data_IF_278683157386
#
_entry.id   IF_278683157386
#
_cell.length_a   1.000
_cell.length_b   1.000
_cell.length_c   1.000
_cell.angle_alpha   90.00
_cell.angle_beta   90.00
_cell.angle_gamma   90.00
#
_symmetry.space_group_name_H-M   'P 1'
#
loop_
_entity.id
_entity.type
_entity.pdbx_description
1 polymer ?
#
# COMPACT_ATOMS: atom_id res chain seq x y z
N UNK A 1 1.13 -9.57 28.71
CA UNK A 1 1.96 -10.23 27.87
C UNK A 1 0.92 -10.88 26.87
N UNK A 2 -0.42 -11.46 27.00
CA UNK A 2 -1.15 -11.67 26.03
C UNK A 2 -2.33 -10.78 25.40
N UNK A 3 -2.24 -9.38 25.83
CA UNK A 3 -2.62 -7.97 25.01
C UNK A 3 -1.83 -7.29 24.11
N UNK A 4 -0.77 -7.41 24.55
CA UNK A 4 0.30 -7.09 23.42
C UNK A 4 0.84 -8.45 22.28
N UNK A 5 0.90 -9.19 22.54
CA UNK A 5 0.79 -10.65 21.86
C UNK A 5 -0.88 -10.63 20.06
N UNK A 6 -1.80 -10.00 20.99
CA UNK A 6 -3.22 -10.32 20.53
C UNK A 6 -2.90 -8.89 19.41
N UNK A 7 -2.37 -7.43 20.01
CA UNK A 7 -1.89 -6.54 18.87
C UNK A 7 -1.08 -6.80 18.24
N UNK A 8 0.13 -7.11 18.36
CA UNK A 8 1.51 -7.47 17.47
C UNK A 8 0.75 -8.62 15.94
N UNK A 9 -0.28 -9.86 16.28
CA UNK A 9 -0.56 -10.20 16.13
C UNK A 9 -2.42 -9.84 15.08
N UNK A 10 -2.09 -8.95 14.35
CA UNK A 10 -3.28 -8.15 14.04
C UNK A 10 -3.72 -8.95 12.85
N UNK A 11 -3.33 -9.58 12.01
CA UNK A 11 -3.00 -10.86 10.86
C UNK A 11 -3.94 -11.52 11.16
N UNK A 12 -4.23 -12.23 12.63
CA UNK A 12 -4.98 -13.31 13.13
C UNK A 12 -6.61 -12.75 13.16
N UNK A 13 -6.76 -11.39 13.61
CA UNK A 13 -8.25 -11.24 13.36
C UNK A 13 -9.24 -11.56 11.84
N UNK A 14 -8.15 -11.44 10.73
CA UNK A 14 -8.94 -11.42 9.08
C UNK A 14 -7.68 -12.43 8.49
N UNK A 15 -7.56 -14.13 9.01
CA UNK A 15 -6.55 -14.31 8.99
C UNK A 15 -7.11 -15.25 7.31
N UNK A 16 -7.98 -15.61 7.59
CA UNK A 16 -8.28 -16.48 5.71
C UNK A 16 -8.35 -15.56 4.61
N UNK A 17 -8.81 -14.06 4.88
CA UNK A 17 -9.27 -12.80 4.05
C UNK A 17 -7.44 -12.44 3.81
N UNK A 18 -6.45 -12.58 4.72
CA UNK A 18 -5.87 -12.17 4.29
C UNK A 18 -4.58 -12.89 4.00
N UNK A 19 -4.83 -14.49 4.24
CA UNK A 19 -3.98 -15.11 3.29
C UNK A 19 -4.34 -15.39 2.17
N UNK A 20 -5.31 -14.71 0.91
CA UNK A 20 -6.19 -14.58 0.16
C UNK A 20 -5.53 -13.50 -0.51
N UNK A 21 -5.26 -12.67 0.01
CA UNK A 21 -5.43 -11.40 -0.95
C UNK A 21 -4.10 -11.66 -1.56
N UNK A 22 -3.99 -10.46 -2.69
CA UNK A 22 -2.65 -10.50 -3.84
C UNK A 22 -2.12 -9.63 -3.32
N UNK A 23 -2.01 -8.82 -2.16
CA UNK A 23 -1.87 -7.52 -2.46
C UNK A 23 -1.21 -7.78 -0.26
N UNK A 24 -1.33 -8.51 -0.16
CA UNK A 24 -0.64 -9.34 1.47
C UNK A 24 0.66 -8.64 1.86
N UNK A 25 1.89 -9.13 0.70
CA UNK A 25 3.06 -8.05 0.64
C UNK A 25 3.39 -6.77 0.58
N UNK A 26 1.93 -6.41 0.32
CA UNK A 26 2.65 -4.69 0.05
C UNK A 26 1.12 -4.10 1.27
N UNK A 27 0.55 -5.05 1.91
CA UNK A 27 -0.23 -4.51 2.99
C UNK A 27 0.27 -4.18 4.13
N UNK A 28 -0.38 -2.45 4.37
CA UNK A 28 -0.15 -1.34 5.06
C UNK A 28 -0.46 -1.06 6.56
N UNK A 29 -2.09 -1.96 6.29
CA UNK A 29 -2.77 -2.08 7.75
C UNK A 29 -2.23 -2.40 8.97
N UNK A 30 -2.60 -1.50 10.01
CA UNK A 30 -2.31 -1.74 11.47
C UNK A 30 -3.72 -2.20 12.12
N UNK A 31 -3.22 -2.79 13.94
CA UNK A 31 -3.91 -2.10 14.32
C UNK A 31 -4.69 -1.07 14.54
N UNK A 32 -4.41 0.49 14.03
CA UNK A 32 -4.96 1.27 14.08
C UNK A 32 -5.48 1.64 13.43
N UNK A 33 -6.15 0.65 12.03
CA UNK A 33 -7.20 0.35 11.00
C UNK A 33 -8.38 -0.39 11.64
N UNK A 34 -7.49 -1.25 12.59
CA UNK A 34 -9.20 -2.26 13.02
C UNK A 34 -9.58 -1.71 13.93
N UNK A 35 -9.03 -0.14 14.36
CA UNK A 35 -10.05 0.01 15.87
C UNK A 35 -11.00 0.57 15.34
N UNK A 36 -12.55 0.77 15.82
CA UNK A 36 -13.63 0.91 15.62
C UNK A 36 -14.00 2.01 16.26
N UNK A 37 -13.46 2.44 17.45
CA UNK A 37 -13.85 2.92 19.11
C UNK A 37 -14.56 2.23 19.93
N UNK A 38 -14.80 0.74 19.77
CA UNK A 38 -15.36 -0.07 20.91
C UNK A 38 -13.74 -0.79 21.41
N UNK A 39 -14.32 -1.37 22.51
CA UNK A 39 -13.47 -1.98 23.60
C UNK A 39 -12.32 -3.12 22.72
N UNK A 40 -12.30 -3.12 21.60
CA UNK A 40 -11.45 -4.11 20.89
C UNK A 40 -11.01 -3.85 19.47
N UNK A 41 -10.76 -4.72 18.53
CA UNK A 41 -10.09 -4.38 17.37
C UNK A 41 -11.18 -5.58 16.56
N UNK A 42 -11.85 -5.01 15.16
CA UNK A 42 -12.80 -4.88 14.67
C UNK A 42 -12.15 -5.68 12.81
N UNK A 43 -12.48 -6.69 12.95
CA UNK A 43 -12.24 -7.66 11.54
C UNK A 43 -13.03 -6.62 10.29
N UNK A 44 -14.29 -5.98 10.91
CA UNK A 44 -14.78 -4.98 9.86
C UNK A 44 -14.44 -4.05 9.36
N UNK A 45 -13.56 -3.56 10.21
CA UNK A 45 -13.52 -1.97 10.11
C UNK A 45 -12.06 -2.02 9.34
N UNK A 46 -11.55 -3.59 9.62
CA UNK A 46 -10.08 -3.71 9.18
C UNK A 46 -9.93 -3.82 7.60
N UNK A 47 -11.40 -4.82 7.47
CA UNK A 47 -11.64 -4.91 5.54
C UNK A 47 -11.71 -4.23 5.29
N UNK A 48 -12.45 -2.99 5.41
CA UNK A 48 -12.91 -1.37 4.91
C UNK A 48 -11.88 -1.15 4.39
N UNK A 49 -10.46 -0.66 4.87
CA UNK A 49 -9.74 -0.19 4.49
C UNK A 49 -8.56 -1.03 3.33
N UNK A 50 -8.89 -2.37 2.93
CA UNK A 50 -8.55 -3.22 1.90
C UNK A 50 -8.72 -2.63 0.88
N UNK A 51 -9.36 -1.85 0.64
CA UNK A 51 -9.48 -1.51 -1.26
C UNK A 51 -8.53 -0.47 -1.66
N UNK A 52 -8.61 0.91 -0.32
CA UNK A 52 -7.52 1.79 0.00
C UNK A 52 -6.16 1.10 -0.59
N UNK A 53 -5.72 0.09 0.56
CA UNK A 53 -4.60 -0.69 0.45
C UNK A 53 -4.28 -1.12 -0.39
N UNK A 54 -4.92 -2.05 -1.60
CA UNK A 54 -4.87 -2.15 -3.08
C UNK A 54 -4.77 -1.54 -3.81
N UNK A 55 -5.38 -0.77 -4.01
CA UNK A 55 -5.27 0.28 -5.27
C UNK A 55 -4.02 1.30 -5.02
N UNK A 56 -3.24 1.42 -3.28
CA UNK A 56 -2.11 2.18 -3.32
C UNK A 56 -1.39 1.09 -4.00
N UNK A 57 -1.34 -0.28 -3.25
CA UNK A 57 -0.34 -1.45 -4.30
C UNK A 57 -0.53 -1.08 -5.44
N UNK A 58 -1.39 -1.47 -6.07
CA UNK A 58 -1.43 -1.32 -7.63
C UNK A 58 -0.94 -0.12 -8.17
N UNK A 59 -1.24 1.44 -7.78
CA UNK A 59 -0.22 2.37 -7.59
C UNK A 59 1.55 2.37 -7.72
N UNK A 60 2.04 1.78 -6.75
CA UNK A 60 3.25 1.66 -6.48
C UNK A 60 3.94 0.37 -7.68
N UNK A 61 2.74 -0.90 -7.93
CA UNK A 61 3.41 -0.86 -9.28
C UNK A 61 3.26 -0.45 -10.43
N UNK A 62 2.50 0.27 -10.99
CA UNK A 62 1.93 0.55 -11.95
C UNK A 62 3.63 1.72 -12.06
N UNK A 63 3.55 2.66 -11.05
CA UNK A 63 5.09 3.94 -10.68
C UNK A 63 6.21 2.95 -10.85
N UNK A 64 6.30 1.72 -10.43
CA UNK A 64 7.82 0.82 -10.48
C UNK A 64 7.93 0.55 -12.74
N UNK A 65 6.66 -0.20 -12.73
CA UNK A 65 6.87 -0.06 -14.09
C UNK A 65 7.23 1.07 -15.22
N UNK A 66 6.03 2.16 -14.97
CA UNK A 66 6.21 3.08 -15.61
C UNK A 66 8.16 3.76 -15.51
N UNK A 67 8.59 3.65 -14.31
CA UNK A 67 9.59 4.11 -14.63
C UNK A 67 10.79 3.26 -15.19
N UNK A 68 10.56 2.20 -15.31
CA UNK A 68 11.26 1.04 -16.46
C UNK A 68 11.04 1.50 -17.74
N UNK A 69 9.98 1.54 -17.95
CA UNK A 69 9.73 2.04 -19.70
C UNK A 69 9.66 3.36 -20.29
N UNK A 70 10.09 4.47 -19.00
CA UNK A 70 10.70 5.92 -19.24
C UNK A 70 11.74 6.24 -20.37
N UNK A 71 12.90 5.45 -19.74
CA UNK A 71 13.81 5.14 -20.51
C UNK A 71 13.73 4.53 -21.88
N UNK A 72 12.95 3.41 -22.21
CA UNK A 72 12.44 3.01 -23.30
C UNK A 72 11.73 3.27 -24.36
N UNK A 73 10.90 4.05 -23.89
CA UNK A 73 9.63 4.86 -24.84
C UNK A 73 9.58 5.88 -24.92
N UNK A 74 9.77 7.12 -23.68
CA UNK A 74 9.59 8.11 -23.51
C UNK A 74 10.86 9.34 -23.13
N UNK A 75 12.50 8.40 -23.76
CA UNK A 75 13.47 9.10 -23.59
C UNK A 75 13.74 10.55 -23.98
N UNK A 76 13.24 10.68 -25.50
CA UNK A 76 12.83 11.85 -26.23
C UNK A 76 12.44 13.19 -25.53
N UNK A 77 11.10 12.73 -24.72
CA UNK A 77 10.18 13.68 -24.10
C UNK A 77 10.76 14.11 -22.64
N UNK A 78 11.61 13.01 -22.42
CA UNK A 78 12.53 13.38 -20.65
C UNK A 78 13.68 13.97 -21.22
N UNK A 79 14.69 13.65 -22.83
CA UNK A 79 15.77 14.63 -22.46
C UNK A 79 15.55 15.87 -23.24
N UNK A 80 14.17 16.45 -23.64
CA UNK A 80 13.82 18.12 -23.82
C UNK A 80 13.59 18.79 -22.78
N UNK A 81 13.25 17.48 -21.42
CA UNK A 81 13.37 19.01 -20.21
C UNK A 81 14.54 18.91 -19.76
N UNK A 82 15.92 18.14 -20.19
CA UNK A 82 17.46 18.42 -19.78
C UNK A 82 17.65 19.85 -20.43
N UNK A 83 17.43 19.49 -21.93
CA UNK A 83 17.81 20.93 -23.11
C UNK A 83 17.52 21.95 -22.63
N UNK A 84 15.97 22.38 -21.69
CA UNK A 84 15.43 23.67 -21.97
C UNK A 84 15.69 23.99 -20.66
N UNK A 85 16.74 23.21 -19.35
CA UNK A 85 17.19 23.64 -18.53
C UNK A 85 15.99 23.53 -17.53
N UNK A 86 16.65 22.85 -16.43
CA UNK A 86 16.10 23.10 -15.40
C UNK A 86 15.88 24.60 -14.53
N UNK A 87 14.95 24.73 -15.16
CA UNK A 87 14.44 26.48 -13.79
C UNK A 87 13.53 25.79 -13.27
N UNK A 88 14.01 26.05 -12.27
CA UNK A 88 13.59 26.61 -10.96
C UNK A 88 12.07 25.70 -10.29
N UNK A 89 12.22 24.49 -9.39
CA UNK A 89 11.62 24.63 -8.01
C UNK A 89 12.45 24.54 -7.13
#
# INVERSE_FOLDING_TARGET
MEKASHLLNVGRLTEAACKQCWCFRYCTICAKRADDGSNGLSADAKISFCDETRAGAYGKLKQYLFFKEVPMFYAVQVRSMEAEGGKNL
#
